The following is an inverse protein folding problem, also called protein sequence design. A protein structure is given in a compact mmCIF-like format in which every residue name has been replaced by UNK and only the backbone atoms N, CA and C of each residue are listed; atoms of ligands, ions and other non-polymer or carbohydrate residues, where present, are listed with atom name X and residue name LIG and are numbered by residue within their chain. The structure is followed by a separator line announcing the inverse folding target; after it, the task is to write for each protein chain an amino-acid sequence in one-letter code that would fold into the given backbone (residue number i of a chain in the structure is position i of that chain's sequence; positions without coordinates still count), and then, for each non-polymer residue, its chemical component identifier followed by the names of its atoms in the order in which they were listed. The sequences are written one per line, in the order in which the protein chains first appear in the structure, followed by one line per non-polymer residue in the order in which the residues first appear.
data_IF_031201259832
#
_entry.id   IF_031201259832
#
_cell.length_a   1.000
_cell.length_b   1.000
_cell.length_c   1.000
_cell.angle_alpha   90.00
_cell.angle_beta   90.00
_cell.angle_gamma   90.00
#
_symmetry.space_group_name_H-M   'P 1'
#
loop_
_entity.id
_entity.type
_entity.pdbx_description
1 polymer ?
#
# COMPACT_ATOMS: atom_id res chain seq x y z
N UNK A 1 18.02 -17.90 10.86
CA UNK A 1 17.36 -16.08 10.88
C UNK A 1 16.84 -15.90 11.34
N UNK A 2 17.00 -14.92 12.27
CA UNK A 2 16.14 -14.36 13.58
C UNK A 2 14.60 -13.98 12.72
N UNK A 3 13.74 -14.32 13.98
CA UNK A 3 12.01 -13.77 13.40
C UNK A 3 12.52 -12.16 13.13
N UNK A 4 13.15 -11.82 13.63
CA UNK A 4 13.45 -10.44 13.56
C UNK A 4 13.93 -9.79 12.40
N UNK A 5 14.90 -9.87 11.84
CA UNK A 5 15.43 -10.66 9.92
C UNK A 5 14.70 -11.09 9.36
N UNK A 6 13.85 -11.72 9.75
CA UNK A 6 12.64 -12.03 8.86
C UNK A 6 11.78 -11.14 8.23
N UNK A 7 11.21 -10.65 9.69
CA UNK A 7 10.07 -9.34 9.31
C UNK A 7 10.61 -8.75 8.66
N UNK A 8 11.81 -7.97 9.09
CA UNK A 8 12.17 -6.93 8.38
C UNK A 8 12.20 -7.08 6.45
N UNK A 9 13.24 -8.63 6.72
CA UNK A 9 12.90 -9.01 5.02
C UNK A 9 11.85 -8.49 4.50
N UNK A 10 10.88 -9.30 5.20
CA UNK A 10 8.99 -9.48 4.64
C UNK A 10 9.11 -7.81 4.51
N UNK A 11 8.68 -6.73 5.55
CA UNK A 11 8.49 -5.61 5.49
C UNK A 11 9.14 -4.99 3.68
N UNK A 12 11.01 -5.02 3.54
CA UNK A 12 11.33 -4.63 2.70
C UNK A 12 10.83 -4.71 1.35
N UNK A 13 10.20 -6.59 0.93
CA UNK A 13 9.99 -6.85 -0.57
C UNK A 13 8.48 -6.18 -0.29
N UNK A 14 7.58 -6.06 0.45
CA UNK A 14 6.50 -5.33 0.61
C UNK A 14 6.39 -3.93 0.34
N UNK A 15 7.34 -3.24 0.79
CA UNK A 15 8.03 -1.81 0.79
C UNK A 15 7.97 -1.50 -0.97
N UNK A 16 8.71 -2.58 -1.54
CA UNK A 16 9.00 -2.56 -2.66
C UNK A 16 7.95 -2.62 -3.36
N UNK A 17 7.07 -3.61 -3.21
CA UNK A 17 6.02 -3.90 -3.71
C UNK A 17 4.66 -2.46 -4.22
N UNK A 18 4.62 -1.68 -2.68
CA UNK A 18 4.03 -0.85 -2.80
C UNK A 18 4.74 0.32 -3.40
N UNK A 19 5.67 0.49 -4.09
CA UNK A 19 6.61 1.58 -5.08
C UNK A 19 6.09 1.25 -6.43
N UNK A 20 5.92 -0.03 -6.91
CA UNK A 20 5.53 -0.30 -7.89
C UNK A 20 4.03 0.00 -7.86
N UNK A 21 2.98 -0.25 -7.28
CA UNK A 21 1.98 -0.11 -7.28
C UNK A 21 1.84 1.11 -7.34
N UNK A 22 1.93 1.94 -6.35
CA UNK A 22 2.13 3.34 -6.60
C UNK A 22 2.19 3.84 -8.20
N UNK A 23 3.70 3.43 -8.86
CA UNK A 23 3.85 3.79 -9.83
C UNK A 23 3.01 3.36 -11.11
N UNK A 24 2.67 2.30 -11.18
CA UNK A 24 1.46 1.17 -12.15
C UNK A 24 0.35 2.24 -12.11
N UNK A 25 -0.32 2.90 -10.35
CA UNK A 25 -1.27 3.29 -10.74
C UNK A 25 -1.19 4.93 -10.89
N UNK A 26 -0.38 5.55 -11.27
CA UNK A 26 0.48 6.95 -11.88
C UNK A 26 -0.34 7.05 -13.27
N UNK A 27 -1.01 8.02 -13.91
CA UNK A 27 -1.18 8.36 -15.16
C UNK A 27 0.09 8.27 -15.81
N UNK A 28 -0.04 8.11 -17.52
CA UNK A 28 1.00 7.95 -18.37
C UNK A 28 1.83 8.84 -18.05
N UNK A 29 1.75 10.26 -17.87
CA UNK A 29 2.36 11.40 -17.59
C UNK A 29 2.70 11.68 -15.93
N UNK A 30 2.31 10.77 -15.39
CA UNK A 30 2.56 10.89 -13.74
C UNK A 30 2.01 12.06 -12.97
N UNK A 31 1.12 13.27 -13.87
CA UNK A 31 0.63 14.44 -13.39
C UNK A 31 -0.61 13.92 -11.85
N UNK A 32 -0.90 12.73 -12.22
CA UNK A 32 -1.49 11.89 -11.17
C UNK A 32 -1.69 10.94 -10.82
N UNK A 33 -2.68 10.38 -9.52
CA UNK A 33 -2.22 8.81 -9.50
C UNK A 33 -4.09 8.45 -9.23
N UNK A 34 -4.55 7.69 -10.11
CA UNK A 34 -5.87 7.03 -10.08
C UNK A 34 -5.90 6.34 -8.71
N UNK A 35 -6.57 7.06 -7.78
CA UNK A 35 -6.41 5.65 -6.45
C UNK A 35 -7.78 5.09 -6.39
N UNK A 36 -8.74 5.40 -7.57
CA UNK A 36 -9.72 3.86 -7.22
C UNK A 36 -8.74 2.21 -7.93
N UNK A 37 -7.89 2.85 -8.58
CA UNK A 37 -6.88 1.48 -9.30
C UNK A 37 -6.20 1.42 -7.94
N UNK A 38 -5.78 2.26 -7.34
CA UNK A 38 -4.79 2.22 -5.88
C UNK A 38 -5.28 1.32 -5.36
N UNK A 39 -6.30 1.64 -4.68
CA UNK A 39 -7.27 0.99 -3.99
C UNK A 39 -7.33 -0.36 -4.18
N UNK A 40 -7.93 -0.70 -5.11
CA UNK A 40 -7.66 -2.02 -5.97
C UNK A 40 -6.93 -2.97 -5.88
N UNK A 41 -5.70 -2.19 -5.87
CA UNK A 41 -4.38 -2.88 -5.70
C UNK A 41 -3.99 -3.18 -4.34
N UNK A 42 -4.32 -1.99 -3.32
CA UNK A 42 -4.09 -1.83 -1.94
C UNK A 42 -4.74 -3.23 -1.58
N UNK A 43 -5.85 -3.15 -1.28
CA UNK A 43 -6.89 -4.00 -0.97
C UNK A 43 -6.31 -5.67 -1.21
N UNK A 44 -5.62 -5.90 -2.91
CA UNK A 44 -5.52 -7.24 -3.08
C UNK A 44 -3.77 -7.48 -1.75
N UNK A 45 -3.08 -6.26 -2.42
CA UNK A 45 -1.65 -6.51 -1.37
C UNK A 45 -2.25 -7.00 0.35
N UNK A 46 -3.22 -6.22 0.64
CA UNK A 46 -3.34 -6.55 2.41
C UNK A 46 -4.00 -7.40 2.29
N UNK A 47 -4.79 -8.74 1.31
CA UNK A 47 -4.75 -9.35 1.53
C UNK A 47 -3.79 -10.88 1.54
N UNK A 48 -2.83 -10.73 0.85
CA UNK A 48 -1.42 -11.21 0.52
C UNK A 48 -0.80 -10.82 2.05
N UNK A 49 -0.66 -10.01 2.21
CA UNK A 49 0.08 -9.58 3.69
C UNK A 49 -0.29 -10.57 4.43
N UNK A 50 -1.60 -10.27 4.97
CA UNK A 50 -2.27 -11.42 5.89
C UNK A 50 -2.13 -13.09 5.85
N UNK A 51 -1.80 -13.59 4.75
CA UNK A 51 -1.31 -14.51 4.78
C UNK A 51 0.00 -14.94 4.48
N UNK A 52 1.05 -13.85 4.42
CA UNK A 52 2.31 -14.09 4.63
C UNK A 52 2.31 -13.86 6.16
N UNK A 53 1.52 -13.59 7.41
CA UNK A 53 1.60 -12.75 8.56
C UNK A 53 2.31 -11.48 9.11
N UNK A 54 2.29 -10.60 7.61
CA UNK A 54 2.45 -9.36 8.14
C UNK A 54 1.59 -8.48 8.56
N UNK A 55 1.28 -7.51 9.63
CA UNK A 55 0.12 -6.62 9.90
C UNK A 55 -0.76 -5.88 8.79
N UNK A 56 -1.18 -5.67 8.71
CA UNK A 56 -2.19 -4.50 7.69
C UNK A 56 -1.52 -3.21 8.43
N UNK A 57 -1.35 -2.36 9.42
CA UNK A 57 -0.65 -1.41 10.25
C UNK A 57 0.45 -1.03 9.43
N UNK A 58 1.44 -2.50 8.94
CA UNK A 58 2.52 -1.82 8.43
C UNK A 58 2.69 -1.54 6.94
N UNK A 59 1.34 -2.09 6.13
CA UNK A 59 1.39 -1.55 4.65
C UNK A 59 0.67 -0.23 4.65
N UNK A 60 -0.14 0.19 5.97
CA UNK A 60 -1.05 1.49 5.90
C UNK A 60 0.16 2.34 6.38
N UNK A 61 1.10 2.30 7.13
CA UNK A 61 2.20 3.26 7.70
C UNK A 61 2.86 3.58 6.51
N UNK A 62 3.57 2.70 5.62
CA UNK A 62 4.03 2.91 4.33
C UNK A 62 3.48 3.55 3.33
N UNK A 63 2.28 3.49 2.80
CA UNK A 63 1.15 3.99 2.41
C UNK A 63 0.74 6.06 2.82
N UNK A 64 0.55 5.80 3.80
CA UNK A 64 0.80 7.27 4.44
C UNK A 64 1.58 7.94 4.50
N UNK A 65 2.88 7.67 4.56
CA UNK A 65 4.40 8.17 4.15
C UNK A 65 4.36 8.08 2.90
N UNK A 66 4.18 7.33 1.87
CA UNK A 66 4.49 7.88 0.21
C UNK A 66 3.52 8.39 -0.58
N UNK A 67 2.04 8.50 0.11
CA UNK A 67 1.31 9.08 -1.00
C UNK A 67 0.06 9.18 0.45
N UNK A 68 0.48 9.93 0.86
CA UNK A 68 -0.88 11.36 2.03
C UNK A 68 -2.11 11.11 1.68
N UNK A 69 -1.95 11.66 0.21
CA UNK A 69 -3.44 11.98 -0.34
C UNK A 69 -4.09 11.08 -0.73
N UNK A 70 -3.91 9.49 -0.64
CA UNK A 70 -4.77 8.13 -0.67
C UNK A 70 -5.24 8.10 0.54
N UNK A 71 -4.72 8.51 1.66
CA UNK A 71 -5.46 8.11 3.08
C UNK A 71 -6.34 9.49 3.13
N UNK A 72 -6.39 10.47 2.62
CA UNK A 72 -7.89 11.41 2.62
C UNK A 72 -8.08 10.66 1.99
N UNK A 73 -8.18 10.43 0.39
CA UNK A 73 -9.68 9.82 -0.47
C UNK A 73 -10.25 9.17 0.20
N UNK A 74 -9.54 7.85 1.11
CA UNK A 74 -10.23 6.73 1.28
C UNK A 74 -11.09 7.30 2.31
N UNK A 75 -10.80 8.34 3.55
CA UNK A 75 -11.54 9.19 4.56
C UNK A 75 -12.76 9.60 4.04
N UNK A 76 -12.13 10.39 2.85
CA UNK A 76 -13.29 10.75 2.11
C UNK A 76 -14.66 10.27 1.57
N UNK A 77 -14.31 8.97 0.93
CA UNK A 77 -15.24 7.67 0.55
C UNK A 77 -15.85 7.13 1.53
N UNK A 78 -15.36 6.89 3.30
CA UNK A 78 -16.25 6.67 4.24
C UNK A 78 -16.77 7.32 4.59
N UNK A 79 -17.08 8.48 4.40
CA UNK A 79 -18.19 10.06 4.50
C UNK A 79 -19.41 9.64 3.75
N UNK A 80 -19.06 9.08 2.42
CA UNK A 80 -19.84 8.73 1.19
C UNK A 80 -20.70 7.54 1.65
N UNK A 81 -20.87 6.94 2.17
CA UNK A 81 -20.86 5.53 2.19
C UNK A 81 -21.89 5.14 3.55
#
# INVERSE_FOLDING_TARGET
MNKDDFKQTLIKQYSEVIEVIILESESIYRSHIDYNELDFRVRSLIQAAKVDGLEETVIWDILEHRVPEYINFLSGMKIAA
#
